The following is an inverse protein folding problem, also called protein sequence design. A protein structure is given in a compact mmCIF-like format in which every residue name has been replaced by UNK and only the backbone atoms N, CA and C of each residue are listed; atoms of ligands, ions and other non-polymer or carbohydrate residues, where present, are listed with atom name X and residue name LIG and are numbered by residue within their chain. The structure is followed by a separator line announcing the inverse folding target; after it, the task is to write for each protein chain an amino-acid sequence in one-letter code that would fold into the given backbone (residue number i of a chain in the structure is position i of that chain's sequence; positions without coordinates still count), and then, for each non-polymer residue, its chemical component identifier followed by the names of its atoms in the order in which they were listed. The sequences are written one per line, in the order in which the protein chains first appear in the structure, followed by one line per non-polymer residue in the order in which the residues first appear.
data_IF_179762068978
#
_entry.id   IF_179762068978
#
_cell.length_a   1.000
_cell.length_b   1.000
_cell.length_c   1.000
_cell.angle_alpha   90.00
_cell.angle_beta   90.00
_cell.angle_gamma   90.00
#
_symmetry.space_group_name_H-M   'P 1'
#
loop_
_entity.id
_entity.type
_entity.pdbx_description
1 polymer ?
#
# COMPACT_ATOMS: atom_id res chain seq x y z
N UNK A 1 -16.84 25.17 -28.68
CA UNK A 1 -15.43 24.64 -28.53
C UNK A 1 -14.77 25.13 -27.68
N UNK A 2 -14.89 26.18 -27.61
CA UNK A 2 -14.12 26.65 -25.65
C UNK A 2 -14.86 25.73 -24.48
N UNK A 3 -16.42 25.68 -23.97
CA UNK A 3 -16.18 24.62 -23.07
C UNK A 3 -15.96 23.63 -23.13
N UNK A 4 -16.19 22.56 -24.27
CA UNK A 4 -15.31 21.34 -24.62
C UNK A 4 -13.95 20.82 -24.40
N UNK A 5 -13.33 21.88 -24.70
CA UNK A 5 -11.74 22.23 -24.04
C UNK A 5 -11.52 22.24 -22.84
N UNK A 6 -11.97 23.15 -21.72
CA UNK A 6 -12.46 22.74 -20.31
C UNK A 6 -12.85 21.38 -19.96
N UNK A 7 -13.71 21.25 -20.28
CA UNK A 7 -13.71 20.22 -19.66
C UNK A 7 -13.21 18.58 -19.96
N UNK A 8 -12.11 18.69 -21.12
CA UNK A 8 -11.56 17.73 -21.18
C UNK A 8 -10.12 17.97 -20.68
N UNK A 9 -9.39 19.21 -20.49
CA UNK A 9 -8.60 19.47 -19.48
C UNK A 9 -8.73 19.06 -18.02
N UNK A 10 -9.88 18.91 -17.35
CA UNK A 10 -10.51 19.11 -16.40
C UNK A 10 -10.80 17.58 -15.93
N UNK A 11 -10.63 16.47 -16.84
CA UNK A 11 -10.56 15.08 -16.82
C UNK A 11 -9.65 15.43 -16.67
N UNK A 12 -8.53 15.67 -17.68
CA UNK A 12 -6.96 14.77 -17.46
C UNK A 12 -6.80 15.05 -16.43
N UNK A 13 -6.97 16.71 -15.58
CA UNK A 13 -6.33 17.05 -14.33
C UNK A 13 -6.95 15.61 -13.03
N UNK A 14 -8.21 16.06 -13.10
CA UNK A 14 -8.79 15.01 -12.18
C UNK A 14 -8.47 12.86 -11.93
N UNK A 15 -7.95 12.85 -13.57
CA UNK A 15 -7.68 11.60 -14.11
C UNK A 15 -5.99 11.31 -13.46
N UNK A 16 -5.29 12.26 -13.43
CA UNK A 16 -3.97 12.44 -12.84
C UNK A 16 -3.99 12.13 -11.32
N UNK A 17 -4.51 12.86 -11.10
CA UNK A 17 -4.92 13.33 -9.10
C UNK A 17 -5.41 12.17 -9.03
N UNK A 18 -6.15 10.97 -9.30
CA UNK A 18 -6.74 9.70 -9.29
C UNK A 18 -5.63 8.60 -9.36
N UNK A 19 -4.46 9.12 -10.54
CA UNK A 19 -3.90 7.60 -10.33
C UNK A 19 -2.73 8.14 -9.43
N UNK A 20 -2.30 9.46 -9.23
CA UNK A 20 -1.15 10.20 -8.46
C UNK A 20 -1.53 9.43 -7.05
N UNK A 21 -2.98 10.11 -6.04
CA UNK A 21 -3.47 9.47 -4.97
C UNK A 21 -3.42 7.80 -5.11
N UNK A 22 -4.01 7.34 -5.89
CA UNK A 22 -3.95 5.69 -5.47
C UNK A 22 -2.32 5.36 -5.38
N UNK A 23 -1.47 5.49 -6.19
CA UNK A 23 -0.53 5.16 -5.74
C UNK A 23 0.35 5.47 -4.47
N UNK A 24 0.15 6.66 -4.37
CA UNK A 24 1.09 7.01 -3.35
C UNK A 24 0.19 6.50 -1.75
N UNK A 25 -0.78 6.49 -1.92
CA UNK A 25 -1.46 5.54 -0.65
C UNK A 25 -0.98 4.31 -0.72
N UNK A 26 -1.18 3.55 -1.71
CA UNK A 26 -0.69 1.75 -1.65
C UNK A 26 0.59 1.82 -1.18
N UNK A 27 1.57 2.55 -1.78
CA UNK A 27 2.69 2.63 -1.85
C UNK A 27 3.03 2.97 -0.36
N UNK A 28 2.48 3.79 0.39
CA UNK A 28 2.48 4.31 1.70
C UNK A 28 2.10 2.78 2.82
N UNK A 29 0.48 2.36 2.47
CA UNK A 29 0.60 1.27 3.15
C UNK A 29 1.16 -0.25 2.59
N UNK A 30 1.55 -0.31 1.47
CA UNK A 30 2.50 -1.99 1.39
C UNK A 30 3.76 -1.51 2.30
N UNK A 31 4.43 0.06 2.27
CA UNK A 31 5.93 0.71 3.02
C UNK A 31 5.45 0.07 4.59
N UNK A 32 4.45 0.19 4.80
CA UNK A 32 4.01 0.04 6.39
C UNK A 32 3.71 -1.01 6.82
N UNK A 33 3.38 -1.96 5.88
CA UNK A 33 2.90 -3.50 6.13
C UNK A 33 4.28 -3.83 6.17
N UNK A 34 5.37 -3.94 5.07
CA UNK A 34 6.48 -4.07 5.45
C UNK A 34 7.52 -3.77 6.87
N UNK A 35 7.40 -2.35 6.96
CA UNK A 35 7.90 -2.09 8.54
C UNK A 35 7.29 -2.89 9.79
N UNK A 36 5.91 -2.70 9.68
CA UNK A 36 5.34 -4.12 10.84
C UNK A 36 6.00 -5.16 10.88
N UNK A 37 5.80 -5.90 9.56
CA UNK A 37 6.97 -7.61 9.96
C UNK A 37 8.10 -7.10 9.92
N UNK A 38 8.75 -6.45 9.74
CA UNK A 38 10.15 -5.68 10.30
C UNK A 38 10.08 -5.72 11.67
N UNK A 39 9.26 -5.03 12.67
CA UNK A 39 9.35 -4.59 13.73
C UNK A 39 8.70 -6.01 14.69
N UNK A 40 7.77 -6.77 14.05
CA UNK A 40 7.52 -7.97 14.22
C UNK A 40 8.86 -9.41 14.68
N UNK A 41 9.53 -9.46 13.05
CA UNK A 41 10.28 -9.92 13.29
C UNK A 41 11.16 -9.82 14.17
N UNK A 42 11.81 -8.52 14.46
CA UNK A 42 12.73 -7.91 15.45
C UNK A 42 12.35 -8.99 16.94
N UNK A 43 11.20 -8.99 17.12
CA UNK A 43 10.96 -9.63 18.69
C UNK A 43 10.82 -11.28 18.17
N UNK A 44 9.89 -11.90 17.31
CA UNK A 44 9.38 -13.13 17.28
C UNK A 44 10.85 -13.69 16.68
N UNK A 45 11.75 -13.29 16.26
CA UNK A 45 12.85 -14.11 15.03
C UNK A 45 12.89 -15.86 15.90
N UNK A 46 13.15 -15.69 16.68
CA UNK A 46 13.39 -16.86 17.36
C UNK A 46 12.29 -18.19 18.22
N UNK A 47 11.02 -17.35 17.95
CA UNK A 47 9.85 -18.13 18.50
C UNK A 47 9.46 -18.87 17.25
N UNK A 48 8.33 -20.01 17.55
CA UNK A 48 8.39 -20.84 16.21
C UNK A 48 7.06 -20.28 15.30
N UNK A 49 6.25 -19.45 15.47
CA UNK A 49 5.78 -18.40 14.52
C UNK A 49 6.33 -17.95 13.41
N UNK A 50 8.03 -17.70 13.42
CA UNK A 50 8.65 -17.12 12.82
C UNK A 50 8.66 -16.97 11.20
N UNK A 51 8.95 -18.58 10.87
CA UNK A 51 8.71 -18.81 9.67
C UNK A 51 7.33 -18.47 8.75
N UNK A 52 5.98 -18.39 9.54
CA UNK A 52 4.89 -17.84 9.18
C UNK A 52 4.80 -16.69 9.03
N UNK A 53 5.75 -15.36 9.76
CA UNK A 53 5.82 -14.10 9.73
C UNK A 53 6.91 -14.18 8.61
N UNK A 54 8.10 -14.95 8.28
CA UNK A 54 8.90 -14.44 7.59
C UNK A 54 8.00 -15.21 5.96
N UNK A 55 7.10 -16.02 6.30
CA UNK A 55 7.00 -16.23 4.72
C UNK A 55 5.98 -15.59 4.09
N UNK A 56 4.66 -14.52 5.23
CA UNK A 56 4.13 -13.29 5.10
C UNK A 56 4.86 -12.30 4.69
N UNK A 57 5.88 -12.03 5.07
CA UNK A 57 6.68 -10.57 5.12
C UNK A 57 7.47 -10.70 3.74
N UNK A 58 7.61 -12.09 3.26
CA UNK A 58 8.19 -12.31 1.65
C UNK A 58 7.29 -11.46 0.44
N UNK A 59 5.69 -12.00 1.39
CA UNK A 59 4.78 -11.22 -0.09
C UNK A 59 4.71 -9.89 -0.23
N UNK A 60 4.95 -9.13 1.44
CA UNK A 60 4.86 -8.29 1.03
C UNK A 60 5.81 -7.15 0.56
N UNK A 61 6.82 -7.64 0.76
CA UNK A 61 8.23 -7.21 0.01
C UNK A 61 8.37 -7.65 -1.29
N UNK A 62 7.44 -8.12 -2.06
CA UNK A 62 6.91 -7.89 -3.74
C UNK A 62 5.66 -7.07 -4.01
N UNK A 63 4.98 -7.10 -3.31
CA UNK A 63 3.54 -5.77 -3.07
C UNK A 63 4.11 -4.63 -3.00
N UNK A 64 4.98 -4.26 -2.09
CA UNK A 64 6.03 -3.07 -2.42
C UNK A 64 6.67 -2.65 -3.36
N UNK A 65 7.67 -3.38 -3.80
CA UNK A 65 8.24 -3.72 -5.13
C UNK A 65 7.46 -3.73 -6.21
N UNK A 66 6.26 -3.82 -6.04
CA UNK A 66 4.99 -3.57 -7.53
C UNK A 66 4.85 -1.82 -7.18
N UNK A 67 4.78 -1.87 -5.99
CA UNK A 67 4.27 0.31 -5.86
C UNK A 67 5.44 0.69 -5.98
N UNK A 68 6.73 0.39 -5.90
CA UNK A 68 7.92 1.31 -6.37
C UNK A 68 7.84 1.36 -7.91
N UNK A 69 7.83 0.17 -8.49
CA UNK A 69 7.91 0.42 -9.93
C UNK A 69 6.97 1.04 -10.44
N UNK A 70 5.54 0.78 -9.78
CA UNK A 70 4.39 1.81 -10.59
C UNK A 70 4.59 2.96 -10.00
N UNK A 71 5.22 3.89 -8.58
CA UNK A 71 5.65 5.24 -8.28
C UNK A 71 6.39 5.60 -9.68
N UNK A 72 7.73 4.72 -9.84
CA UNK A 72 8.38 5.01 -10.68
C UNK A 72 7.78 5.48 -12.42
N UNK A 73 6.85 4.59 -12.84
CA UNK A 73 6.19 4.55 -14.00
C UNK A 73 5.44 5.59 -13.90
N UNK A 74 4.85 6.10 -13.48
CA UNK A 74 3.83 7.26 -12.85
C UNK A 74 4.30 8.18 -12.43
N UNK A 75 5.80 9.12 -12.74
CA UNK A 75 6.06 9.74 -11.67
C UNK A 75 5.60 9.89 -10.26
N UNK A 76 5.12 8.93 -10.15
CA UNK A 76 4.54 9.56 -8.19
C UNK A 76 5.53 9.28 -7.14
N UNK A 77 6.04 10.91 -6.61
CA UNK A 77 7.03 10.63 -5.44
C UNK A 77 5.81 10.16 -4.53
N UNK A 78 6.46 9.21 -3.50
CA UNK A 78 6.37 9.22 -2.26
C UNK A 78 6.21 9.91 -1.30
N UNK A 79 5.49 9.91 -0.45
CA UNK A 79 4.98 10.82 0.76
C UNK A 79 6.20 10.98 1.55
N UNK A 80 6.14 12.67 1.82
CA UNK A 80 7.23 13.38 2.48
C UNK A 80 7.51 12.83 3.99
N UNK A 81 6.41 12.31 4.33
CA UNK A 81 6.07 11.70 5.72
C UNK A 81 6.58 10.04 5.85
N UNK A 82 7.12 9.66 4.44
CA UNK A 82 7.32 8.35 4.97
C UNK A 82 8.14 7.60 6.33
N UNK A 83 9.75 8.43 6.10
CA UNK A 83 10.37 8.77 7.42
C UNK A 83 9.98 8.24 8.79
N UNK A 84 8.54 8.84 9.43
CA UNK A 84 8.02 9.38 10.07
C UNK A 84 7.02 8.13 10.67
N UNK A 85 6.48 8.02 9.07
CA UNK A 85 5.18 6.66 9.13
C UNK A 85 6.21 5.25 9.16
N UNK A 86 7.14 4.73 8.46
CA UNK A 86 8.29 3.89 8.77
C UNK A 86 8.16 3.82 10.21
N UNK A 87 8.95 4.34 11.19
CA UNK A 87 9.49 4.65 12.07
C UNK A 87 8.10 3.95 12.69
N UNK A 88 6.89 4.55 13.14
CA UNK A 88 5.75 4.46 13.78
C UNK A 88 4.74 2.76 12.54
N UNK A 89 4.70 2.48 12.39
CA UNK A 89 4.80 1.06 11.57
C UNK A 89 5.40 0.38 12.21
N UNK A 90 7.18 0.25 12.12
CA UNK A 90 8.16 -0.56 13.04
C UNK A 90 7.68 -0.73 14.40
N UNK A 91 7.73 0.14 14.95
CA UNK A 91 7.11 0.31 15.86
C UNK A 91 5.82 -0.42 16.61
N UNK A 92 4.73 -0.09 16.08
CA UNK A 92 3.48 -1.23 15.87
C UNK A 92 3.75 -2.50 15.63
N UNK A 93 4.20 -3.02 14.48
CA UNK A 93 4.98 -4.17 14.78
C UNK A 93 5.57 -4.67 16.10
N UNK A 94 6.58 -4.21 16.64
CA UNK A 94 7.70 -4.75 17.08
C UNK A 94 6.48 -4.66 18.79
N UNK A 95 6.05 -3.80 19.16
CA UNK A 95 4.99 -3.26 19.90
C UNK A 95 3.98 -4.73 20.13
N UNK A 96 3.33 -5.11 19.39
CA UNK A 96 2.65 -6.04 19.36
C UNK A 96 2.99 -7.19 19.81
N UNK A 97 3.98 -7.44 18.29
CA UNK A 97 5.12 -8.73 18.91
C UNK A 97 5.41 -8.58 20.40
N UNK A 98 5.54 -8.03 21.13
CA UNK A 98 6.29 -7.82 22.38
C UNK A 98 5.24 -8.10 23.65
N UNK A 99 3.82 -8.13 23.17
CA UNK A 99 2.40 -8.39 23.63
C UNK A 99 2.58 -10.28 23.41
N UNK A 100 3.23 -10.39 22.54
CA UNK A 100 3.17 -12.25 21.72
C UNK A 100 2.55 -12.30 20.34
N UNK A 101 2.56 -13.23 20.44
CA UNK A 101 2.04 -13.98 19.15
C UNK A 101 0.77 -14.09 18.14
N UNK A 102 -0.50 -14.01 19.49
CA UNK A 102 -1.99 -13.55 18.68
C UNK A 102 -1.80 -12.07 18.98
N UNK A 103 -1.59 -11.06 19.47
CA UNK A 103 -1.24 -10.03 19.08
C UNK A 103 -0.69 -9.13 18.19
N UNK A 104 0.25 -10.18 17.49
CA UNK A 104 1.16 -9.95 16.50
C UNK A 104 0.40 -10.04 15.28
N UNK A 105 -0.49 -11.23 15.42
CA UNK A 105 -1.13 -11.88 14.21
C UNK A 105 -3.00 -11.00 14.24
N UNK A 106 -3.11 -10.73 15.23
CA UNK A 106 -4.42 -9.72 15.32
C UNK A 106 -4.07 -8.40 14.47
N UNK A 107 -3.03 -7.56 14.70
CA UNK A 107 -2.24 -6.52 13.92
C UNK A 107 -2.34 -6.72 12.34
N UNK A 108 -1.57 -7.62 12.33
CA UNK A 108 -1.47 -8.13 10.43
C UNK A 108 -2.64 -8.05 10.00
N UNK A 109 -3.76 -9.09 10.41
CA UNK A 109 -4.90 -9.68 9.87
C UNK A 109 -5.70 -8.14 9.60
N UNK A 110 -5.65 -7.32 10.58
CA UNK A 110 -6.30 -6.09 10.43
C UNK A 110 -5.64 -4.75 10.01
N UNK A 111 -4.23 -4.92 9.48
CA UNK A 111 -3.81 -4.05 8.54
C UNK A 111 -3.59 -4.99 6.84
N UNK A 112 -3.55 -6.49 6.72
CA UNK A 112 -3.91 -6.81 5.36
C UNK A 112 -5.77 -6.33 5.28
N UNK A 113 -6.34 -6.67 6.03
CA UNK A 113 -7.77 -6.36 5.79
C UNK A 113 -8.16 -4.67 5.39
N UNK A 114 -7.45 -4.05 5.94
CA UNK A 114 -7.54 -2.82 6.18
C UNK A 114 -6.89 -2.46 4.11
N UNK A 115 -5.47 -2.78 3.96
CA UNK A 115 -5.16 -2.89 2.83
C UNK A 115 -5.93 -3.62 1.60
N UNK A 116 -6.74 -4.38 1.35
CA UNK A 116 -7.72 -5.26 0.65
C UNK A 116 -8.83 -4.09 0.53
N UNK A 117 -9.23 -3.81 1.36
CA UNK A 117 -10.61 -3.02 1.19
C UNK A 117 -10.05 -1.27 0.72
N UNK A 118 -8.82 -1.11 0.48
CA UNK A 118 -8.31 0.55 -0.24
C UNK A 118 -8.06 -0.18 -1.42
N UNK A 119 -7.92 -1.29 -1.77
CA UNK A 119 -7.82 -2.16 -3.02
C UNK A 119 -9.04 -1.83 -3.38
N UNK A 120 -10.00 -2.39 -3.33
CA UNK A 120 -11.25 -2.53 -3.69
C UNK A 120 -12.14 -0.93 -3.83
N UNK A 121 -11.63 -0.67 -2.83
CA UNK A 121 -12.43 0.87 -3.10
C UNK A 121 -11.66 2.15 -4.20
N UNK A 122 -10.73 1.19 -4.81
CA UNK A 122 -9.68 2.21 -5.83
C UNK A 122 -10.25 1.62 -6.97
N UNK A 123 -9.76 0.16 -6.81
CA UNK A 123 -10.58 -0.41 -8.65
C UNK A 123 -11.81 0.00 -8.81
N UNK A 124 -12.84 0.70 -7.97
CA UNK A 124 -14.16 1.15 -8.21
C UNK A 124 -14.02 2.19 -8.34
N UNK A 125 -13.23 2.92 -8.33
CA UNK A 125 -13.17 4.41 -8.58
C UNK A 125 -12.40 4.76 -9.92
N UNK A 126 -10.82 3.74 -10.33
CA UNK A 126 -10.64 2.90 -11.83
C UNK A 126 -11.49 3.25 -12.55
N UNK A 127 -12.49 2.11 -12.69
CA UNK A 127 -13.54 1.30 -13.12
C UNK A 127 -14.27 2.71 -13.41
N UNK A 128 -14.43 3.41 -12.78
CA UNK A 128 -15.93 4.48 -13.11
C UNK A 128 -14.85 6.03 -13.96
N UNK A 129 -13.44 5.72 -13.71
CA UNK A 129 -13.13 6.93 -14.78
C UNK A 129 -13.16 6.22 -15.68
N UNK A 130 -12.48 5.19 -16.13
CA UNK A 130 -12.32 4.75 -17.61
C UNK A 130 -11.09 3.71 -17.66
N UNK A 131 -12.08 2.21 -17.35
CA UNK A 131 -11.44 0.75 -17.24
C UNK A 131 -10.30 0.50 -18.47
N UNK A 132 -10.50 1.07 -19.63
CA UNK A 132 -9.43 1.02 -20.70
C UNK A 132 -8.18 1.67 -20.14
N UNK A 133 -8.13 2.80 -20.17
CA UNK A 133 -7.04 4.17 -19.66
C UNK A 133 -6.22 3.24 -18.38
N UNK A 134 -7.29 2.97 -17.46
CA UNK A 134 -6.70 2.23 -16.09
C UNK A 134 -6.17 0.53 -16.06
N UNK A 135 -5.93 0.10 -17.49
CA UNK A 135 -6.66 -1.47 -17.56
C UNK A 135 -4.93 -2.02 -17.08
N UNK A 136 -4.35 -1.14 -16.94
CA UNK A 136 -2.36 -1.33 -15.75
C UNK A 136 -2.92 -1.82 -14.81
N UNK A 137 -2.94 -0.39 -14.13
CA UNK A 137 -3.27 -0.34 -12.87
C UNK A 137 -4.33 -1.76 -12.21
N UNK A 138 -5.46 -1.70 -13.31
CA UNK A 138 -6.52 -2.70 -12.88
C UNK A 138 -5.90 -4.34 -12.86
N UNK A 139 -4.89 -4.50 -13.30
CA UNK A 139 -3.69 -5.88 -13.52
C UNK A 139 -3.09 -5.85 -12.27
N UNK A 140 -2.98 -4.92 -11.42
CA UNK A 140 -1.52 -5.34 -10.50
C UNK A 140 -2.62 -5.55 -8.79
N UNK A 141 -4.06 -5.12 -8.95
CA UNK A 141 -4.71 -5.96 -8.20
C UNK A 141 -5.46 -7.02 -8.23
#
# INVERSE_FOLDING_TARGET
MRQTSIRFALSAINRQYLIEKTIRVDHIGELAANQIYAGQNAILANRPISSVIQKMWNSEKEHLNIMERLCAKYDVSPTRLTPILSVIAFTLGATTAALGEKPAMACTIAVEELIAKHYDDQIMKLIDDDPKVHSELLKVY
#
